data_IF_376245644623
#
_entry.id   IF_376245644623
#
_cell.length_a   1.000
_cell.length_b   1.000
_cell.length_c   1.000
_cell.angle_alpha   90.00
_cell.angle_beta   90.00
_cell.angle_gamma   90.00
#
_symmetry.space_group_name_H-M   'P 1'
#
loop_
_entity.id
_entity.type
_entity.pdbx_description
1 polymer ?
#
# COMPACT_ATOMS: atom_id res chain seq x y z
N UNK A 1 22.66 -15.14 -13.06
CA UNK A 1 22.33 -14.12 -13.43
C UNK A 1 20.94 -13.61 -13.82
N UNK A 2 20.41 -14.38 -14.91
CA UNK A 2 19.09 -13.99 -15.27
C UNK A 2 17.77 -13.67 -15.22
N UNK A 3 17.63 -14.07 -13.57
CA UNK A 3 16.35 -13.70 -12.86
C UNK A 3 16.49 -12.67 -12.34
N UNK A 4 17.18 -11.88 -11.93
CA UNK A 4 17.17 -10.48 -11.30
C UNK A 4 17.20 -9.52 -12.04
N UNK A 5 17.41 -9.78 -13.19
CA UNK A 5 16.97 -8.65 -14.29
C UNK A 5 15.37 -8.95 -14.53
N UNK A 6 14.88 -9.58 -14.61
CA UNK A 6 13.48 -10.08 -15.28
C UNK A 6 12.39 -9.60 -13.30
N UNK A 7 12.95 -9.74 -12.51
CA UNK A 7 12.47 -9.27 -11.34
C UNK A 7 12.68 -7.79 -10.82
N UNK A 8 13.68 -6.97 -11.19
CA UNK A 8 14.04 -5.78 -11.28
C UNK A 8 12.53 -4.98 -12.07
N UNK A 9 12.57 -5.79 -13.54
CA UNK A 9 11.64 -5.14 -14.22
C UNK A 9 10.13 -5.58 -13.73
N UNK A 10 10.03 -6.20 -13.69
CA UNK A 10 8.41 -6.77 -13.10
C UNK A 10 8.33 -5.40 -12.14
N UNK A 11 9.00 -5.26 -11.18
CA UNK A 11 9.04 -4.00 -9.83
C UNK A 11 8.49 -2.95 -10.52
N UNK A 12 9.34 -2.50 -11.66
CA UNK A 12 9.14 -1.51 -12.02
C UNK A 12 7.61 -0.94 -12.89
N UNK A 13 7.55 -2.11 -13.66
CA UNK A 13 6.35 -2.30 -14.17
C UNK A 13 5.36 -2.20 -13.06
N UNK A 14 5.24 -3.16 -12.26
CA UNK A 14 3.75 -2.91 -10.88
C UNK A 14 3.87 -1.28 -10.59
N UNK A 15 5.22 -0.98 -9.69
CA UNK A 15 4.77 0.57 -9.69
C UNK A 15 4.73 1.16 -10.33
N UNK A 16 4.68 1.50 -11.43
CA UNK A 16 4.09 2.71 -12.67
C UNK A 16 2.58 1.98 -12.84
N UNK A 17 2.16 1.24 -12.61
CA UNK A 17 0.89 0.82 -12.66
C UNK A 17 0.28 1.32 -11.90
N UNK A 18 0.45 0.96 -10.51
CA UNK A 18 0.31 1.65 -8.69
C UNK A 18 0.47 3.05 -9.32
N UNK A 19 1.31 4.15 -9.56
CA UNK A 19 1.39 5.38 -9.79
C UNK A 19 0.22 5.47 -10.77
N UNK A 20 0.39 5.12 -11.84
CA UNK A 20 -0.95 5.24 -13.28
C UNK A 20 -2.18 5.28 -12.42
N UNK A 21 -3.03 4.20 -11.41
CA UNK A 21 -3.83 4.44 -10.26
C UNK A 21 -4.47 5.68 -9.52
N UNK A 22 -2.57 6.37 -9.00
CA UNK A 22 -3.27 6.98 -8.23
C UNK A 22 -3.02 8.31 -8.94
N UNK A 23 -2.33 8.60 -10.01
CA UNK A 23 -2.48 9.77 -10.97
C UNK A 23 -4.46 9.79 -11.52
N UNK A 24 -4.72 8.64 -11.73
CA UNK A 24 -6.30 8.50 -12.10
C UNK A 24 -7.40 9.24 -11.14
N UNK A 25 -6.87 9.34 -9.69
CA UNK A 25 -7.58 9.41 -8.73
C UNK A 25 -8.02 11.30 -9.22
N UNK A 26 -8.81 11.78 -8.16
CA UNK A 26 -9.32 13.08 -8.68
C UNK A 26 -8.91 13.60 -7.57
N UNK A 27 -8.46 14.93 -7.45
CA UNK A 27 -8.31 15.52 -6.68
C UNK A 27 -9.81 15.60 -5.54
N UNK A 28 -9.31 15.97 -3.65
CA UNK A 28 -7.55 15.98 -3.54
C UNK A 28 -7.22 14.79 -2.95
N UNK A 29 -7.26 13.73 -3.60
CA UNK A 29 -7.10 12.29 -3.50
C UNK A 29 -5.86 11.69 -4.03
N UNK A 30 -5.78 12.55 -5.52
CA UNK A 30 -4.24 11.87 -5.88
C UNK A 30 -3.42 12.52 -5.36
N UNK A 31 -3.13 14.22 -4.75
CA UNK A 31 -2.03 14.49 -3.80
C UNK A 31 -1.88 13.83 -2.79
N UNK A 32 -3.36 13.17 -1.76
CA UNK A 32 -3.14 12.53 -1.12
C UNK A 32 -2.69 10.90 -1.49
N UNK A 33 -3.04 10.13 -2.37
CA UNK A 33 -2.22 9.09 -2.64
C UNK A 33 -0.76 9.26 -2.65
N UNK A 34 -0.29 10.52 -3.64
CA UNK A 34 1.21 10.33 -3.80
C UNK A 34 1.72 10.08 -2.49
N UNK A 35 1.30 11.54 -1.86
CA UNK A 35 1.89 11.28 -0.59
C UNK A 35 1.87 9.87 0.43
N UNK A 36 0.89 9.02 0.45
CA UNK A 36 0.94 7.87 1.13
C UNK A 36 1.31 6.54 0.35
N UNK A 37 2.05 6.71 -0.92
CA UNK A 37 2.61 5.77 -2.06
C UNK A 37 4.27 5.77 -1.32
N UNK A 38 4.66 7.24 -0.97
CA UNK A 38 6.01 7.68 -0.48
C UNK A 38 6.01 7.68 0.59
N UNK A 39 5.20 7.73 1.81
CA UNK A 39 5.27 7.53 3.19
C UNK A 39 5.17 5.91 3.25
N UNK A 40 4.45 4.83 2.92
CA UNK A 40 4.89 3.74 2.54
C UNK A 40 5.76 2.97 2.50
N UNK A 41 6.99 3.48 1.44
CA UNK A 41 8.31 2.97 0.86
C UNK A 41 9.09 3.48 1.93
N UNK A 42 9.14 4.90 1.88
CA UNK A 42 10.04 5.41 3.25
C UNK A 42 9.95 4.57 4.65
N UNK A 43 8.86 4.29 4.73
CA UNK A 43 8.89 3.63 6.71
C UNK A 43 8.57 2.18 6.19
N UNK A 44 8.65 1.31 4.72
CA UNK A 44 9.51 0.22 4.95
C UNK A 44 10.00 0.02 3.45
N UNK A 45 10.85 0.06 3.63
CA UNK A 45 11.39 -0.23 2.10
C UNK A 45 11.77 -1.41 1.50
N UNK A 46 11.62 -2.31 2.37
CA UNK A 46 11.32 -3.43 1.90
C UNK A 46 9.87 -3.95 1.50
N UNK A 47 8.98 -2.83 1.35
CA UNK A 47 7.30 -3.28 0.59
C UNK A 47 7.77 -2.86 -0.73
N UNK A 48 7.39 -3.72 -1.83
CA UNK A 48 6.92 -3.41 -3.40
C UNK A 48 5.81 -2.99 -3.85
N UNK A 49 5.25 -1.86 -4.38
CA UNK A 49 4.07 -1.58 -4.65
C UNK A 49 3.76 -2.20 -5.79
N UNK A 50 2.74 -2.95 -5.97
CA UNK A 50 1.95 -3.76 -7.35
C UNK A 50 0.79 -2.95 -7.10
N UNK A 51 -0.77 -3.70 -8.32
CA UNK A 51 -1.44 -3.83 -8.51
C UNK A 51 -2.10 -5.09 -7.97
N UNK A 52 -3.34 -4.33 -6.89
CA UNK A 52 -3.95 -5.33 -6.09
C UNK A 52 -5.78 -5.22 -6.42
N UNK A 53 -6.09 -5.99 -6.96
CA UNK A 53 -7.45 -6.12 -7.32
C UNK A 53 -7.84 -4.32 -8.43
N UNK A 54 -6.94 -4.34 -8.92
CA UNK A 54 -7.17 -2.56 -9.18
C UNK A 54 -6.86 -1.60 -8.68
N UNK A 55 -6.39 -1.65 -7.33
CA UNK A 55 -6.01 -0.87 -6.62
C UNK A 55 -4.86 -0.65 -6.30
N UNK A 56 -4.29 0.42 -5.57
CA UNK A 56 -2.76 0.40 -4.44
C UNK A 56 -2.11 -0.44 -3.85
N UNK A 57 -1.82 -1.82 -3.89
CA UNK A 57 -1.43 -2.35 -2.65
C UNK A 57 0.11 -2.37 -2.69
N UNK A 58 0.84 -3.12 -1.36
CA UNK A 58 2.03 -2.94 -1.16
C UNK A 58 2.68 -4.72 -0.52
N UNK A 59 3.70 -4.90 -0.74
CA UNK A 59 3.69 -6.80 -0.53
C UNK A 59 5.19 -6.77 -0.43
N UNK A 60 5.85 -7.64 0.78
CA UNK A 60 7.31 -8.06 0.40
C UNK A 60 7.29 -9.32 -0.15
N UNK A 61 8.12 -8.93 -1.78
CA UNK A 61 8.96 -9.56 -2.46
C UNK A 61 7.73 -10.16 -3.31
N UNK A 62 7.39 -11.29 -3.50
CA UNK A 62 6.20 -12.38 -3.80
C UNK A 62 5.53 -12.55 -3.26
N UNK A 63 5.23 -11.87 -1.59
CA UNK A 63 4.21 -12.35 -0.56
C UNK A 63 2.82 -11.93 -0.65
N UNK A 64 2.20 -11.87 0.01
CA UNK A 64 0.15 -11.23 0.41
C UNK A 64 0.83 -9.79 0.24
N UNK A 65 -0.26 -9.04 0.03
CA UNK A 65 -0.44 -7.90 0.51
C UNK A 65 -0.20 -7.53 1.60
N UNK A 66 -0.07 -6.70 1.85
CA UNK A 66 0.00 -6.48 3.50
C UNK A 66 -0.72 -5.29 4.17
N UNK A 67 -0.43 -4.14 3.31
CA UNK A 67 -1.55 -2.73 3.18
C UNK A 67 -1.43 -2.23 1.77
N UNK A 68 -2.88 -1.53 1.84
CA UNK A 68 -3.60 -0.93 0.33
C UNK A 68 -4.37 0.31 0.74
N UNK A 69 -4.06 1.09 -0.30
CA UNK A 69 -4.91 2.20 -0.05
C UNK A 69 -5.95 2.27 -1.78
N UNK A 70 -7.29 2.80 -1.51
CA UNK A 70 -8.19 2.82 -2.50
C UNK A 70 -9.09 3.99 -2.49
N UNK A 71 -10.03 4.83 -3.35
CA UNK A 71 -10.69 5.67 -3.11
C UNK A 71 -12.10 5.37 -3.77
N UNK A 72 -13.01 5.34 -2.83
CA UNK A 72 -14.45 4.85 -3.27
C UNK A 72 -15.22 6.03 -2.96
N UNK A 73 -15.99 6.16 -1.95
CA UNK A 73 -16.47 7.75 -1.21
C UNK A 73 -15.58 8.69 -0.42
N UNK A 74 -14.80 7.81 0.09
CA UNK A 74 -13.73 8.35 0.92
C UNK A 74 -12.35 7.69 0.97
N UNK A 75 -10.93 7.82 0.71
CA UNK A 75 -9.96 7.59 0.72
C UNK A 75 -9.54 6.46 2.29
N UNK A 76 -9.65 5.36 1.92
CA UNK A 76 -9.17 3.91 2.88
C UNK A 76 -8.03 4.08 2.98
N UNK A 77 -7.24 4.08 3.68
CA UNK A 77 -5.87 3.08 3.29
C UNK A 77 -6.43 1.81 4.92
N UNK A 78 -5.70 0.97 4.46
CA UNK A 78 -6.09 -0.76 4.96
C UNK A 78 -4.90 -1.48 5.60
N UNK A 79 -4.99 -2.26 6.52
CA UNK A 79 -4.26 -3.46 6.46
C UNK A 79 -4.72 -4.81 6.10
N UNK A 80 -4.14 -5.47 5.39
CA UNK A 80 -4.77 -6.72 5.75
C UNK A 80 -4.69 -7.84 6.67
N UNK A 81 -5.10 -9.34 6.82
CA UNK A 81 -5.07 -10.27 7.90
C UNK A 81 -3.58 -10.95 7.52
N UNK A 82 -2.72 -10.42 6.82
CA UNK A 82 -1.38 -10.76 6.65
C UNK A 82 -0.50 -10.14 7.33
N UNK A 83 -0.81 -9.06 7.25
CA UNK A 83 0.10 -7.80 7.66
C UNK A 83 0.35 -8.37 9.42
N UNK A 84 1.49 -8.13 9.78
CA UNK A 84 2.09 -8.59 11.14
C UNK A 84 1.53 -7.54 12.06
N UNK A 85 0.47 -7.82 13.25
CA UNK A 85 -0.31 -6.96 13.83
C UNK A 85 0.57 -7.40 15.12
N UNK A 86 1.28 -6.40 16.23
CA UNK A 86 1.66 -6.58 17.52
C UNK A 86 0.80 -5.58 18.05
N UNK A 87 0.53 -6.12 19.21
CA UNK A 87 -0.28 -5.27 20.26
C UNK A 87 0.23 -4.00 21.03
N UNK A 88 -0.51 -2.48 20.95
CA UNK A 88 0.75 -1.71 21.71
C UNK A 88 0.67 -1.99 22.90
N UNK A 89 1.59 -2.07 23.40
CA UNK A 89 2.39 -2.22 25.01
C UNK A 89 1.47 -1.08 26.20
N UNK A 90 1.09 -1.63 26.95
CA UNK A 90 -0.25 -1.82 27.92
C UNK A 90 -1.79 -1.21 27.41
N UNK A 91 -2.29 -1.53 26.40
CA UNK A 91 -3.52 -1.34 25.65
C UNK A 91 -4.10 -1.56 26.77
N UNK A 92 -5.23 -1.31 26.95
CA UNK A 92 -6.80 -1.52 27.64
C UNK A 92 -7.77 -2.75 26.92
N UNK A 93 -7.47 -2.69 25.77
CA UNK A 93 -8.17 -3.41 24.63
C UNK A 93 -7.37 -4.61 24.01
N UNK A 94 -7.97 -5.38 23.51
CA UNK A 94 -7.31 -6.56 22.75
C UNK A 94 -7.17 -5.76 21.01
N UNK A 95 -7.93 -4.56 20.73
CA UNK A 95 -7.96 -4.41 19.36
C UNK A 95 -6.78 -4.12 18.66
N UNK A 96 -7.05 -4.91 17.00
CA UNK A 96 -5.67 -4.30 16.21
C UNK A 96 -6.35 -3.11 15.17
N UNK A 97 -5.69 -2.08 14.77
CA UNK A 97 -5.88 -1.19 14.04
C UNK A 97 -5.73 -1.62 12.45
N UNK A 98 -6.96 -1.68 11.91
CA UNK A 98 -7.53 -2.82 10.69
C UNK A 98 -7.21 -1.83 9.70
N UNK A 99 -7.91 -0.22 9.66
CA UNK A 99 -8.01 0.70 8.45
C UNK A 99 -8.60 1.92 9.49
N UNK A 100 -7.94 2.86 8.23
CA UNK A 100 -8.09 4.85 8.23
C UNK A 100 -8.92 4.67 7.40
N UNK A 101 -9.74 5.65 7.63
CA UNK A 101 -10.52 6.61 6.65
C UNK A 101 -9.92 8.20 6.84
N UNK A 102 -9.95 8.95 5.60
CA UNK A 102 -9.50 9.89 5.18
C UNK A 102 -10.75 10.91 5.12
N UNK A 103 -10.82 11.79 5.75
CA UNK A 103 -12.12 12.88 5.65
C UNK A 103 -11.14 14.16 4.49
N UNK A 104 -11.73 14.84 3.73
CA UNK A 104 -11.43 16.38 3.23
C UNK A 104 -12.15 17.62 4.41
#
# INVERSE_FOLDING_TARGET
MANTQKQTKKKIDNEAAVLEKVAAMPEPYRAMGERLHQLILESAPELEARPWYGMPGYAKGSGPVLCFFRVDDYMTFGLTEKATFELEDGAPDQLMECAWFFTS
#
